data_IF_874210562944
#
_entry.id   IF_874210562944
#
_cell.length_a   1.000
_cell.length_b   1.000
_cell.length_c   1.000
_cell.angle_alpha   90.00
_cell.angle_beta   90.00
_cell.angle_gamma   90.00
#
_symmetry.space_group_name_H-M   'P 1'
#
loop_
_entity.id
_entity.type
_entity.pdbx_description
1 polymer ?
#
# COMPACT_ATOMS: atom_id res chain seq x y z
N UNK A 1 8.48 2.27 13.82
CA UNK A 1 9.36 3.88 13.62
C UNK A 1 8.68 4.10 12.67
N UNK A 2 8.60 5.52 12.30
CA UNK A 2 7.51 6.33 11.29
C UNK A 2 8.30 6.47 9.95
N UNK A 3 7.75 6.45 9.10
CA UNK A 3 8.17 6.71 7.79
C UNK A 3 8.54 7.57 7.91
N UNK A 4 8.44 8.80 8.45
CA UNK A 4 9.20 10.17 8.27
C UNK A 4 10.92 9.50 8.85
N UNK A 5 10.63 8.76 10.19
CA UNK A 5 12.12 8.48 10.94
C UNK A 5 13.26 7.55 9.90
N UNK A 6 12.51 6.67 8.75
CA UNK A 6 13.15 6.29 7.67
C UNK A 6 14.08 7.32 6.74
N UNK A 7 12.70 7.95 6.35
CA UNK A 7 13.34 8.73 5.38
C UNK A 7 14.35 10.06 6.07
N UNK A 8 14.30 10.34 7.49
CA UNK A 8 15.51 11.00 7.45
C UNK A 8 17.04 10.07 7.89
N UNK A 9 17.08 9.56 7.46
CA UNK A 9 17.95 8.39 7.61
C UNK A 9 18.77 8.43 5.69
N UNK A 10 18.40 8.57 5.03
CA UNK A 10 18.98 8.43 4.08
C UNK A 10 19.53 9.93 3.76
N UNK A 11 20.99 9.91 3.02
CA UNK A 11 21.62 11.34 2.69
C UNK A 11 20.85 11.53 1.05
N UNK A 12 21.11 12.79 1.44
CA UNK A 12 19.64 13.69 0.74
C UNK A 12 20.78 13.22 -0.75
N UNK A 13 20.19 12.35 -1.45
CA UNK A 13 20.44 12.03 -2.97
C UNK A 13 19.55 12.24 -4.07
N UNK A 14 20.12 13.02 -5.51
CA UNK A 14 18.97 13.40 -6.38
C UNK A 14 17.75 12.09 -7.14
N UNK A 15 18.34 10.99 -6.51
CA UNK A 15 17.82 9.90 -6.79
C UNK A 15 16.37 9.70 -5.49
N UNK A 16 16.71 10.50 -4.57
CA UNK A 16 15.89 10.29 -3.46
C UNK A 16 15.14 11.57 -3.20
N UNK A 17 15.30 12.68 -4.16
CA UNK A 17 14.52 13.90 -4.68
C UNK A 17 13.23 13.15 -5.78
N UNK A 18 14.06 12.79 -6.75
CA UNK A 18 12.99 11.83 -7.92
C UNK A 18 12.18 11.42 -7.37
N UNK A 19 12.79 10.34 -6.65
CA UNK A 19 11.58 9.08 -5.67
C UNK A 19 10.60 9.93 -5.11
N UNK A 20 10.81 11.10 -4.26
CA UNK A 20 10.13 11.69 -3.80
C UNK A 20 9.10 12.47 -4.90
N UNK A 21 9.08 13.18 -5.58
CA UNK A 21 9.03 14.00 -6.63
C UNK A 21 7.52 12.99 -7.18
N UNK A 22 8.04 11.30 -7.10
CA UNK A 22 7.06 10.68 -7.73
C UNK A 22 5.93 10.29 -7.19
N UNK A 23 6.46 10.05 -6.11
CA UNK A 23 5.23 9.70 -4.90
C UNK A 23 4.47 10.84 -4.57
N UNK A 24 4.99 12.10 -4.67
CA UNK A 24 4.59 13.16 -4.79
C UNK A 24 3.38 13.53 -5.41
N UNK A 25 3.61 13.12 -7.13
CA UNK A 25 2.72 13.06 -7.90
C UNK A 25 1.76 11.98 -8.54
N UNK A 26 2.06 10.34 -7.41
CA UNK A 26 1.30 9.70 -7.13
C UNK A 26 -0.15 10.13 -6.11
N UNK A 27 0.77 11.35 -5.09
CA UNK A 27 -0.04 11.60 -3.87
C UNK A 27 -1.28 13.17 -4.33
N UNK A 28 -0.98 13.21 -5.69
CA UNK A 28 -1.90 14.70 -6.69
C UNK A 28 -2.51 14.01 -7.21
N UNK A 29 -2.43 12.92 -7.72
CA UNK A 29 -3.54 11.98 -8.81
C UNK A 29 -4.42 10.95 -8.26
N UNK A 30 -3.95 10.40 -7.07
CA UNK A 30 -4.76 9.36 -6.88
C UNK A 30 -5.38 9.29 -5.62
N UNK A 31 -6.79 9.25 -5.41
CA UNK A 31 -7.62 9.47 -4.22
C UNK A 31 -7.05 8.93 -3.23
N UNK A 32 -6.47 7.88 -3.08
CA UNK A 32 -6.28 7.19 -2.15
C UNK A 32 -5.09 6.03 -2.36
N UNK A 33 -4.29 6.35 -0.96
CA UNK A 33 -2.63 5.73 -1.06
C UNK A 33 -2.43 5.31 0.22
N UNK A 34 -1.33 4.08 0.57
CA UNK A 34 -1.03 3.67 1.36
C UNK A 34 0.43 2.73 1.61
N UNK A 35 0.99 2.82 2.31
CA UNK A 35 2.60 2.83 2.34
C UNK A 35 2.14 1.12 2.81
N UNK A 36 3.05 0.49 2.04
CA UNK A 36 2.94 -1.62 3.06
C UNK A 36 4.45 -1.73 3.31
N UNK A 37 3.92 -1.97 4.69
CA UNK A 37 5.44 -2.16 5.46
C UNK A 37 5.75 -3.36 5.34
N UNK A 38 4.76 -4.88 5.02
CA UNK A 38 4.80 -6.48 4.67
C UNK A 38 4.18 -6.55 4.60
N UNK A 39 4.22 -7.80 3.63
CA UNK A 39 3.16 -8.26 3.13
C UNK A 39 3.53 -9.95 3.11
N UNK A 40 2.36 -10.53 3.42
CA UNK A 40 2.48 -12.21 3.26
C UNK A 40 1.43 -12.58 2.64
N UNK A 41 1.55 -14.13 1.88
CA UNK A 41 0.46 -14.81 1.03
C UNK A 41 -0.01 -15.64 2.59
N UNK A 42 -1.43 -16.00 2.27
CA UNK A 42 -2.11 -17.25 2.62
C UNK A 42 -1.32 -18.67 2.26
N UNK A 43 -2.31 -19.96 2.69
CA UNK A 43 -1.43 -21.34 2.13
C UNK A 43 -2.28 -21.31 0.90
N UNK A 44 -3.25 -20.75 0.16
CA UNK A 44 -3.49 -20.65 -1.24
C UNK A 44 -2.87 -19.17 -1.40
N UNK A 45 -1.96 -19.29 -2.99
CA UNK A 45 -1.12 -17.88 -3.46
C UNK A 45 -2.46 -16.89 -4.13
N UNK A 46 -3.46 -17.02 -3.81
CA UNK A 46 -4.95 -16.29 -4.19
C UNK A 46 -4.91 -15.04 -3.22
N UNK A 47 -5.04 -15.40 -2.09
CA UNK A 47 -5.34 -14.35 -0.96
C UNK A 47 -3.99 -14.18 0.17
N UNK A 48 -3.72 -13.04 0.55
CA UNK A 48 -2.50 -13.11 1.49
C UNK A 48 -2.99 -11.56 2.25
N UNK A 49 -2.52 -11.51 2.94
CA UNK A 49 -2.36 -10.19 4.20
C UNK A 49 -1.35 -9.13 4.12
N UNK A 50 -1.45 -7.83 3.68
CA UNK A 50 -0.37 -6.68 4.04
C UNK A 50 -0.75 -5.86 5.37
N UNK A 51 0.15 -5.19 5.82
CA UNK A 51 0.32 -4.06 7.00
C UNK A 51 0.76 -2.83 6.02
N UNK A 52 0.09 -2.11 6.46
CA UNK A 52 0.24 -0.37 5.67
C UNK A 52 -0.09 0.62 6.81
N UNK A 53 0.52 1.42 6.07
CA UNK A 53 0.12 2.73 6.79
C UNK A 53 -0.72 3.80 5.64
N UNK A 54 -1.59 3.90 6.01
CA UNK A 54 -2.72 4.90 5.47
C UNK A 54 -2.08 6.30 5.23
N UNK A 55 -2.14 6.91 3.81
CA UNK A 55 -1.23 8.18 4.16
C UNK A 55 -2.27 9.29 3.29
N UNK A 56 -3.11 8.95 2.29
CA UNK A 56 -4.18 9.97 1.65
C UNK A 56 -5.27 8.78 1.21
N UNK A 57 -6.12 9.89 1.04
CA UNK A 57 -7.51 8.88 1.03
C UNK A 57 -7.67 7.70 2.01
N UNK A 58 -9.07 7.38 1.39
CA UNK A 58 -9.53 6.52 1.92
C UNK A 58 -10.25 5.00 1.34
N UNK A 59 -9.24 3.70 2.16
CA UNK A 59 -9.66 3.03 0.88
C UNK A 59 -10.71 1.82 2.40
N UNK A 60 -11.56 1.30 1.07
CA UNK A 60 -13.00 0.64 1.75
C UNK A 60 -12.73 -1.08 1.33
N UNK A 61 -13.26 -1.44 1.98
CA UNK A 61 -13.64 -3.19 1.97
C UNK A 61 -14.52 -3.43 0.59
N UNK A 62 -14.04 -4.08 -0.21
CA UNK A 62 -14.31 -4.92 -1.73
C UNK A 62 -13.63 -4.23 -2.57
N UNK A 63 -13.26 -2.53 -2.54
CA UNK A 63 -12.82 -2.04 -3.58
C UNK A 63 -10.99 -2.48 -4.03
N UNK A 64 -11.00 -2.51 -5.48
CA UNK A 64 -9.47 -2.66 -5.85
C UNK A 64 -8.73 -1.88 -5.80
N UNK A 65 -7.40 -2.53 -5.66
CA UNK A 65 -6.44 -1.13 -5.39
C UNK A 65 -5.31 -1.66 -6.16
N UNK A 66 -4.58 -0.88 -6.66
CA UNK A 66 -3.25 -1.26 -7.37
C UNK A 66 -1.93 -1.38 -6.86
N UNK A 67 -0.67 -2.06 -7.07
CA UNK A 67 0.17 -2.38 -6.12
C UNK A 67 1.36 -1.58 -7.10
N UNK A 68 2.72 -1.10 -6.45
CA UNK A 68 3.60 -0.56 -7.23
C UNK A 68 4.86 -0.86 -6.15
N UNK A 69 5.76 -0.61 -7.15
CA UNK A 69 7.10 -1.29 -6.27
C UNK A 69 7.71 0.57 -6.09
N UNK A 70 8.94 0.74 -5.47
CA UNK A 70 9.64 1.72 -5.09
C UNK A 70 10.15 2.59 -6.50
N UNK A 71 9.88 2.26 -7.44
CA UNK A 71 10.02 3.45 -9.04
C UNK A 71 8.59 3.54 -9.51
N UNK A 72 7.47 3.02 -8.76
CA UNK A 72 6.58 3.56 -9.32
C UNK A 72 5.99 2.82 -10.40
N UNK A 73 6.49 1.38 -11.05
CA UNK A 73 5.96 0.27 -11.63
C UNK A 73 4.85 -0.21 -10.88
N UNK A 74 3.99 -0.55 -11.65
CA UNK A 74 2.48 -1.44 -11.53
C UNK A 74 3.27 -2.78 -11.42
N UNK A 75 3.33 -3.59 -9.86
CA UNK A 75 3.22 -4.90 -10.15
C UNK A 75 2.06 -5.82 -9.96
N UNK A 76 1.10 -5.15 -9.43
CA UNK A 76 -0.11 -6.18 -9.63
C UNK A 76 -1.73 -5.70 -9.48
N UNK A 77 -2.39 -6.24 -8.85
CA UNK A 77 -4.21 -5.61 -8.47
C UNK A 77 -4.73 -6.54 -7.65
N UNK A 78 -4.85 -6.26 -7.07
CA UNK A 78 -5.82 -6.60 -5.57
C UNK A 78 -6.96 -6.11 -5.36
N UNK A 79 -8.03 -7.10 -4.58
CA UNK A 79 -9.01 -6.46 -3.97
C UNK A 79 -9.03 -6.78 -2.46
N UNK A 80 -9.26 -5.62 -1.92
CA UNK A 80 -9.71 -5.56 -0.60
C UNK A 80 -10.84 -6.83 0.11
N UNK A 81 -10.64 -7.62 0.91
CA UNK A 81 -11.18 -8.26 1.24
C UNK A 81 -11.72 -7.60 2.74
N UNK A 82 -10.82 -7.48 3.57
CA UNK A 82 -11.04 -7.01 5.03
C UNK A 82 -9.85 -6.13 5.02
N UNK A 83 -10.52 -5.51 6.27
CA UNK A 83 -9.76 -4.07 6.62
C UNK A 83 -9.46 -3.95 8.27
N UNK A 84 -8.99 -3.99 9.03
CA UNK A 84 -8.71 -3.96 10.24
C UNK A 84 -7.87 -2.85 10.61
N UNK A 85 -7.84 -2.01 11.49
CA UNK A 85 -7.26 -1.01 12.05
C UNK A 85 -6.86 -0.93 13.50
N UNK A 86 -5.37 0.01 13.67
CA UNK A 86 -5.20 -0.23 14.80
C UNK A 86 -4.16 -1.40 15.41
N UNK A 87 -3.72 -1.08 16.33
CA UNK A 87 -3.22 -2.13 17.15
C UNK A 87 -4.03 -3.36 17.73
N UNK A 88 -5.00 -2.91 17.66
CA UNK A 88 -6.02 -4.34 18.20
C UNK A 88 -6.64 -5.16 17.58
N UNK A 89 -6.40 -4.67 15.47
CA UNK A 89 -6.99 -5.40 14.49
C UNK A 89 -8.15 -5.24 14.45
N UNK A 90 -9.41 -3.45 14.75
CA UNK A 90 -10.60 -3.86 14.98
C UNK A 90 -10.91 -3.79 13.48
N UNK A 91 -11.92 -4.55 13.31
CA UNK A 91 -12.72 -4.80 11.56
C UNK A 91 -12.84 -3.74 11.80
N UNK A 92 -12.91 -2.84 10.74
CA UNK A 92 -13.34 -1.30 9.70
C UNK A 92 -13.69 -1.60 7.90
N UNK A 93 -14.86 -0.74 7.77
CA UNK A 93 -15.27 -0.73 6.77
C UNK A 93 -14.45 0.56 5.56
N UNK A 94 -14.14 1.14 6.42
CA UNK A 94 -12.90 2.39 5.60
C UNK A 94 -11.50 2.59 6.61
N UNK A 95 -10.82 2.94 5.88
CA UNK A 95 -9.46 3.44 6.88
C UNK A 95 -9.37 5.30 6.56
N UNK A 96 -8.93 5.54 7.85
CA UNK A 96 -8.63 6.87 7.83
C UNK A 96 -7.15 7.36 7.46
N UNK A 97 -6.85 8.82 7.38
CA UNK A 97 -5.17 9.09 6.74
C UNK A 97 -4.43 9.35 8.24
N UNK A 98 -3.13 8.57 8.54
CA UNK A 98 -2.45 8.73 8.94
C UNK A 98 -2.78 7.34 10.16
N UNK A 99 -3.51 6.31 10.08
CA UNK A 99 -4.05 5.09 10.92
C UNK A 99 -2.91 4.03 9.78
N UNK A 100 -2.68 3.50 11.12
CA UNK A 100 -1.75 2.10 10.49
C UNK A 100 -2.93 0.86 10.86
N UNK A 101 -3.04 0.07 9.49
CA UNK A 101 -4.21 -0.90 9.43
C UNK A 101 -3.51 -2.15 9.04
N UNK A 102 -4.05 -3.36 9.04
CA UNK A 102 -3.52 -4.87 8.24
C UNK A 102 -4.91 -4.76 6.80
N UNK A 103 -4.73 -5.15 5.76
CA UNK A 103 -5.57 -5.74 4.81
C UNK A 103 -5.35 -6.72 3.80
N UNK A 104 -6.77 -7.66 4.51
CA UNK A 104 -6.77 -8.64 3.58
C UNK A 104 -6.87 -8.75 2.27
N UNK A 105 -6.28 -8.95 1.67
CA UNK A 105 -6.54 -9.07 0.07
C UNK A 105 -6.73 -10.35 -0.92
N UNK A 106 -7.31 -10.04 -1.72
CA UNK A 106 -7.48 -11.45 -3.39
C UNK A 106 -6.44 -10.54 -3.91
N UNK A 107 -5.69 -11.64 -4.78
CA UNK A 107 -5.07 -11.42 -5.92
C UNK A 107 -5.64 -11.49 -7.35
N UNK A 108 -5.82 -10.70 -8.18
CA UNK A 108 -6.11 -10.41 -9.34
C UNK A 108 -5.22 -11.41 -10.29
N UNK A 109 -5.39 -12.22 -11.09
CA UNK A 109 -4.90 -13.11 -11.82
C UNK A 109 -4.12 -12.31 -12.95
N UNK A 110 -3.50 -10.96 -12.70
CA UNK A 110 -2.50 -9.86 -13.47
C UNK A 110 -1.33 -9.48 -13.13
N UNK A 111 -1.41 -10.32 -11.62
CA UNK A 111 -0.21 -9.80 -11.30
C UNK A 111 1.31 -10.72 -11.39
N UNK A 112 2.66 -10.03 -11.91
CA UNK A 112 4.04 -9.90 -12.25
C UNK A 112 4.33 -11.55 -10.85
N UNK A 113 5.29 -11.71 -11.11
CA UNK A 113 6.24 -12.21 -10.20
C UNK A 113 6.90 -11.46 -9.50
N UNK A 114 6.81 -10.33 -9.27
CA UNK A 114 7.63 -9.21 -8.68
C UNK A 114 6.72 -8.67 -7.41
N UNK A 115 5.23 -9.31 -7.87
CA UNK A 115 4.20 -8.99 -6.33
C UNK A 115 4.81 -8.64 -4.91
N UNK A 116 5.56 -9.50 -4.49
CA UNK A 116 5.77 -9.05 -3.13
C UNK A 116 6.63 -8.24 -3.14
N UNK A 117 7.21 -7.45 -3.99
CA UNK A 117 7.95 -6.23 -3.77
C UNK A 117 7.53 -5.24 -3.92
N UNK A 118 5.80 -5.00 -3.97
CA UNK A 118 5.15 -3.73 -3.66
C UNK A 118 5.41 -3.08 -2.72
N UNK A 119 5.18 -1.55 -2.66
CA UNK A 119 5.48 -0.73 -1.58
C UNK A 119 4.54 0.42 -1.32
N UNK A 120 3.57 0.16 -2.70
CA UNK A 120 2.54 1.04 -2.28
C UNK A 120 1.15 0.58 -2.85
N UNK A 121 0.37 0.75 -2.21
CA UNK A 121 -1.17 0.60 -2.47
C UNK A 121 -1.96 1.65 -2.80
N UNK A 122 -3.01 1.73 -3.97
CA UNK A 122 -3.36 2.79 -4.50
C UNK A 122 -5.16 2.46 -4.50
N UNK A 123 -5.78 3.07 -4.35
CA UNK A 123 -7.49 2.93 -4.71
C UNK A 123 -7.65 3.01 -5.51
N UNK A 124 -8.67 2.34 -6.68
CA UNK A 124 -9.36 2.73 -8.20
C UNK A 124 -10.98 3.08 -7.46
N UNK A 125 -10.64 4.27 -8.61
CA UNK A 125 -12.42 4.54 -8.90
C UNK A 125 -13.42 3.11 -9.04
#
# INVERSE_FOLDING_TARGET
MSLWDYLKKQEVSSEYEEAKVRIMDLHKKEESLAYIDWMSYGQEETEGEMQVEFVHGEMKKGEEIILYDCNGKKTGRVTILELYLGKNKNPANYSENGETGQIIFRKEEDGSDEFWRSQYAVGCE
#
